data_IF_407198951591
#
_entry.id   IF_407198951591
#
_cell.length_a   1.000
_cell.length_b   1.000
_cell.length_c   1.000
_cell.angle_alpha   90.00
_cell.angle_beta   90.00
_cell.angle_gamma   90.00
#
_symmetry.space_group_name_H-M   'P 1'
#
loop_
_entity.id
_entity.type
_entity.pdbx_description
1 polymer ?
#
# COMPACT_ATOMS: atom_id res chain seq x y z
N UNK A 1 -18.42 1.61 18.43
CA UNK A 1 -16.92 0.82 17.67
C UNK A 1 -15.87 1.62 18.42
N UNK A 2 -14.62 1.29 19.18
CA UNK A 2 -13.85 1.69 19.82
C UNK A 2 -12.92 3.08 19.05
N UNK A 3 -13.06 4.43 19.28
CA UNK A 3 -11.95 5.04 18.72
C UNK A 3 -10.92 4.99 19.07
N UNK A 4 -10.17 4.45 18.69
CA UNK A 4 -8.65 4.52 18.56
C UNK A 4 -8.04 5.28 18.17
N UNK A 5 -8.18 6.75 18.91
CA UNK A 5 -7.69 7.78 19.11
C UNK A 5 -6.26 7.91 19.53
N UNK A 6 -5.47 6.26 19.28
CA UNK A 6 -4.11 6.43 19.52
C UNK A 6 -3.44 7.60 18.84
N UNK A 7 -2.54 8.81 19.45
CA UNK A 7 -2.32 9.94 19.38
C UNK A 7 -1.70 10.06 18.10
N UNK A 8 -1.88 10.44 16.89
CA UNK A 8 -1.40 10.68 15.29
C UNK A 8 -0.22 10.17 15.18
N UNK A 9 -0.97 9.17 14.15
CA UNK A 9 0.30 8.22 13.53
C UNK A 9 0.84 9.01 12.40
N UNK A 10 2.24 9.37 12.67
CA UNK A 10 2.82 10.35 12.14
C UNK A 10 3.09 9.69 10.44
N UNK A 11 3.60 8.64 10.45
CA UNK A 11 3.89 7.61 9.11
C UNK A 11 3.58 6.64 9.22
N UNK A 12 2.68 6.17 8.15
CA UNK A 12 2.42 4.31 8.02
C UNK A 12 2.72 4.04 6.58
N UNK A 13 2.94 3.01 6.94
CA UNK A 13 3.72 2.36 5.12
C UNK A 13 2.58 0.63 5.42
N UNK A 14 2.15 0.49 4.10
CA UNK A 14 1.39 -1.18 3.77
C UNK A 14 2.23 -1.60 2.95
N UNK A 15 2.55 -2.62 2.92
CA UNK A 15 2.96 -3.60 2.03
C UNK A 15 2.33 -4.98 2.49
N UNK A 16 2.86 -6.09 1.09
CA UNK A 16 2.83 -7.54 1.55
C UNK A 16 1.10 -8.22 1.60
N UNK A 17 0.07 -6.85 0.72
CA UNK A 17 -1.00 -6.99 0.89
C UNK A 17 -1.94 -8.57 0.09
N UNK A 18 -2.84 -8.98 0.37
CA UNK A 18 -3.33 -10.37 -0.22
C UNK A 18 -4.23 -9.89 -1.14
N UNK A 19 -4.86 -8.54 -1.10
CA UNK A 19 -6.09 -8.18 -2.03
C UNK A 19 -6.20 -6.57 -2.14
N UNK A 20 -6.14 -6.00 -3.19
CA UNK A 20 -6.69 -4.77 -3.51
C UNK A 20 -7.69 -4.31 -2.08
N UNK A 21 -8.83 -5.11 -1.71
CA UNK A 21 -9.90 -4.55 -1.28
C UNK A 21 -9.56 -4.18 0.22
N UNK A 22 -9.02 -5.61 0.71
CA UNK A 22 -7.87 -4.98 2.20
C UNK A 22 -7.03 -3.94 2.58
N UNK A 23 -6.27 -3.68 1.38
CA UNK A 23 -5.37 -2.50 1.01
C UNK A 23 -6.32 -1.56 1.06
N UNK A 24 -7.26 -0.93 0.28
CA UNK A 24 -7.97 0.00 0.57
C UNK A 24 -8.95 0.39 1.90
N UNK A 25 -9.26 -0.83 2.33
CA UNK A 25 -9.58 -0.58 3.67
C UNK A 25 -8.95 -0.65 4.85
N UNK A 26 -7.97 -0.74 4.92
CA UNK A 26 -6.88 -0.54 5.77
C UNK A 26 -6.26 0.97 5.76
N UNK A 27 -5.96 1.72 4.36
CA UNK A 27 -5.67 3.02 3.75
C UNK A 27 -6.63 3.86 4.32
N UNK A 28 -8.01 3.54 4.01
CA UNK A 28 -8.90 4.56 4.28
C UNK A 28 -9.13 4.88 6.09
N UNK A 29 -8.87 3.36 6.78
CA UNK A 29 -8.84 3.27 7.94
C UNK A 29 -7.77 4.51 8.76
N UNK A 30 -6.50 4.67 7.75
CA UNK A 30 -5.07 5.23 8.60
C UNK A 30 -5.20 6.59 8.21
N UNK A 31 -5.91 6.93 7.09
CA UNK A 31 -6.00 8.24 6.32
C UNK A 31 -6.72 8.87 7.35
N UNK A 32 -7.22 8.69 8.45
CA UNK A 32 -8.42 9.26 9.41
C UNK A 32 -7.75 9.68 10.88
N UNK A 33 -6.30 9.44 10.63
CA UNK A 33 -5.01 9.11 12.06
C UNK A 33 -3.91 9.89 11.43
N UNK A 34 -3.25 9.61 10.10
CA UNK A 34 -2.38 9.90 9.94
C UNK A 34 -1.52 10.87 8.96
N UNK A 35 -0.24 10.98 9.52
CA UNK A 35 0.19 12.59 8.93
C UNK A 35 0.80 12.08 7.34
N UNK A 36 1.08 10.95 7.24
CA UNK A 36 1.56 10.21 5.94
C UNK A 36 1.61 8.94 5.85
N UNK A 37 1.22 8.61 4.43
CA UNK A 37 0.65 7.02 4.08
C UNK A 37 1.46 6.41 2.63
N UNK A 38 2.05 5.56 3.14
CA UNK A 38 3.07 5.27 2.13
C UNK A 38 2.57 3.98 1.80
N UNK A 39 1.66 3.28 0.21
CA UNK A 39 1.42 2.10 -0.11
C UNK A 39 2.42 1.59 -1.51
N UNK A 40 2.62 0.38 -1.12
CA UNK A 40 4.07 -0.01 -1.58
C UNK A 40 3.13 -1.75 -2.25
N UNK A 41 2.90 -1.17 -3.37
CA UNK A 41 2.08 -2.44 -4.24
C UNK A 41 3.37 -3.29 -5.05
N UNK A 42 4.66 -3.07 -4.95
CA UNK A 42 5.87 -3.18 -5.60
C UNK A 42 5.87 -5.11 -5.20
N UNK A 43 5.30 -5.99 -3.78
CA UNK A 43 5.67 -6.65 -3.42
C UNK A 43 6.58 -7.29 -3.78
N UNK A 44 7.67 -7.51 -4.23
CA UNK A 44 8.59 -8.40 -4.75
C UNK A 44 9.42 -9.14 -3.64
N UNK A 45 9.84 -10.04 -3.26
CA UNK A 45 10.54 -10.26 -2.44
C UNK A 45 11.82 -9.55 -2.74
N UNK A 46 12.30 -8.77 -1.82
CA UNK A 46 13.45 -7.67 -2.27
C UNK A 46 14.49 -8.71 -2.41
N UNK A 47 15.24 -9.19 -3.13
CA UNK A 47 16.08 -10.18 -3.13
C UNK A 47 17.64 -9.42 -2.50
N UNK A 48 17.88 -9.32 -1.41
CA UNK A 48 18.79 -8.71 -0.76
C UNK A 48 20.08 -9.67 0.00
N UNK A 49 20.34 -10.75 -0.68
CA UNK A 49 21.06 -11.69 -0.51
C UNK A 49 21.84 -12.28 -1.67
N UNK A 50 23.01 -12.74 -1.31
CA UNK A 50 24.17 -13.70 -1.64
C UNK A 50 23.73 -14.61 -3.29
N UNK A 51 22.36 -14.86 -2.59
CA UNK A 51 21.89 -16.14 -3.38
C UNK A 51 20.72 -15.80 -4.58
N UNK A 52 21.45 -15.97 -5.97
CA UNK A 52 20.42 -15.58 -6.88
C UNK A 52 19.84 -16.17 -7.24
N UNK A 53 18.64 -16.70 -6.73
CA UNK A 53 17.05 -17.42 -6.71
C UNK A 53 15.97 -16.13 -6.41
N UNK A 54 16.11 -15.44 -6.94
CA UNK A 54 14.34 -14.41 -6.54
C UNK A 54 13.72 -15.61 -7.55
N UNK A 55 12.37 -16.22 -6.88
CA UNK A 55 11.33 -16.72 -7.16
C UNK A 55 11.08 -16.05 -7.90
N UNK A 56 10.23 -16.38 -8.98
CA UNK A 56 9.42 -15.34 -9.90
C UNK A 56 8.30 -14.65 -9.29
N UNK A 57 8.05 -13.30 -9.34
CA UNK A 57 6.75 -12.96 -9.02
C UNK A 57 5.74 -13.55 -9.50
N UNK A 58 4.41 -14.45 -8.73
CA UNK A 58 3.54 -15.25 -9.13
C UNK A 58 2.73 -13.98 -9.91
N UNK A 59 2.10 -14.48 -11.18
CA UNK A 59 1.01 -13.48 -11.62
C UNK A 59 -0.21 -13.29 -11.20
N UNK A 60 -0.48 -13.86 -9.83
CA UNK A 60 -1.69 -13.55 -8.99
C UNK A 60 -1.12 -12.44 -8.70
N UNK A 61 -0.22 -12.39 -7.75
CA UNK A 61 0.33 -10.80 -6.96
C UNK A 61 0.75 -9.41 -8.35
N UNK A 62 1.07 -9.99 -9.37
CA UNK A 62 1.12 -8.86 -10.33
C UNK A 62 -0.05 -8.22 -10.87
N UNK A 63 -1.50 -9.02 -10.80
CA UNK A 63 -2.62 -8.84 -11.11
C UNK A 63 -3.33 -8.08 -10.07
N UNK A 64 -3.59 -8.62 -8.97
CA UNK A 64 -3.02 -7.96 -7.13
C UNK A 64 -3.03 -6.78 -7.29
N UNK A 65 -1.56 -6.53 -8.17
CA UNK A 65 -0.54 -5.36 -7.91
C UNK A 65 -1.31 -3.96 -8.48
N UNK A 66 -1.94 -4.64 -9.81
CA UNK A 66 -2.94 -3.88 -10.85
C UNK A 66 -4.16 -3.61 -10.46
N UNK A 67 -4.71 -4.02 -9.92
CA UNK A 67 -6.01 -4.02 -9.12
C UNK A 67 -6.00 -3.31 -8.24
N UNK A 68 -4.71 -3.23 -7.39
CA UNK A 68 -4.42 -2.35 -6.37
C UNK A 68 -4.09 -0.37 -6.82
N UNK A 69 -3.46 -0.67 -7.83
CA UNK A 69 -3.31 1.20 -8.56
C UNK A 69 -4.73 1.23 -8.74
N UNK A 70 -5.15 0.49 -9.22
CA UNK A 70 -6.76 1.00 -9.87
C UNK A 70 -7.56 1.73 -8.67
N UNK A 71 -7.51 0.73 -7.44
CA UNK A 71 -8.38 0.84 -6.62
C UNK A 71 -7.72 1.75 -6.02
N UNK A 72 -6.70 2.47 -5.71
CA UNK A 72 -5.90 3.53 -5.23
C UNK A 72 -6.42 4.98 -5.66
N UNK A 73 -6.45 5.03 -6.96
CA UNK A 73 -6.63 6.07 -7.69
C UNK A 73 -8.04 6.20 -7.76
N UNK A 74 -9.19 5.50 -7.64
CA UNK A 74 -10.46 5.50 -7.59
C UNK A 74 -11.03 5.47 -6.13
N UNK A 75 -10.31 4.57 -4.93
CA UNK A 75 -11.34 4.77 -3.40
C UNK A 75 -10.27 5.60 -2.78
N UNK A 76 -8.84 6.01 -2.87
CA UNK A 76 -7.95 6.75 -1.83
C UNK A 76 -8.07 7.70 -2.43
N UNK A 77 -7.30 8.25 -3.47
CA UNK A 77 -6.52 9.53 -3.95
C UNK A 77 -8.13 10.66 -3.97
N UNK A 78 -9.22 10.27 -3.79
CA UNK A 78 -10.45 11.01 -3.67
C UNK A 78 -10.81 11.07 -1.90
N UNK A 79 -9.87 10.30 -1.07
CA UNK A 79 -10.30 10.15 0.37
C UNK A 79 -9.06 10.45 0.89
N UNK A 80 -8.17 11.28 0.40
CA UNK A 80 -6.62 11.72 1.12
C UNK A 80 -7.39 13.28 1.31
N UNK A 81 -7.55 13.60 2.90
CA UNK A 81 -7.40 14.24 3.27
C UNK A 81 -5.53 15.30 3.03
N UNK A 82 -6.01 16.85 2.87
CA UNK A 82 -4.90 17.62 2.67
C UNK A 82 -3.98 17.91 3.17
N UNK A 83 -3.86 17.44 4.32
CA UNK A 83 -3.14 17.28 5.48
C UNK A 83 -2.15 16.22 5.59
N UNK A 84 -2.94 15.25 4.75
CA UNK A 84 -2.02 13.95 4.52
C UNK A 84 -1.44 13.57 3.33
N UNK A 85 -0.12 13.19 3.71
CA UNK A 85 1.21 12.84 2.47
C UNK A 85 0.85 11.87 1.65
N UNK A 86 0.22 11.27 0.69
CA UNK A 86 0.16 9.76 -0.01
C UNK A 86 1.07 9.74 -0.55
N UNK A 87 2.15 8.60 -0.92
CA UNK A 87 2.86 7.77 -1.51
C UNK A 87 2.39 6.81 -2.02
N UNK A 88 2.30 6.31 -3.50
CA UNK A 88 2.84 5.14 -3.83
C UNK A 88 3.21 4.56 -4.83
N UNK A 89 3.98 3.64 -4.05
CA UNK A 89 4.87 2.86 -4.91
C UNK A 89 4.36 1.77 -5.90
N UNK A 90 4.34 2.29 -7.26
CA UNK A 90 4.18 1.37 -8.25
C UNK A 90 5.38 0.18 -8.98
N UNK A 91 5.12 -0.43 -9.46
CA UNK A 91 6.17 -1.31 -10.43
C UNK A 91 6.71 -0.58 -11.34
N UNK A 92 7.40 -0.09 -11.25
CA UNK A 92 7.92 0.63 -12.86
C UNK A 92 8.47 -0.49 -13.64
N UNK A 93 7.65 -0.22 -14.82
CA UNK A 93 8.54 -1.74 -16.14
C UNK A 93 9.29 -1.10 -16.17
N UNK A 94 10.40 -1.93 -15.87
CA UNK A 94 11.97 -1.56 -16.68
C UNK A 94 12.61 -2.10 -17.42
#
# INVERSE_FOLDING_TARGET
MPDLRHGYLQSAKICGFSSAKCLVELACYILKSAVSLELDTIYAPRCGGKNKYCAPIANGVLKEAARALSAIRTYIENKVPSTVKLTVLEISSQ
#
